data_IF_397799006670
#
_entry.id   IF_397799006670
#
_cell.length_a   1.000
_cell.length_b   1.000
_cell.length_c   1.000
_cell.angle_alpha   90.00
_cell.angle_beta   90.00
_cell.angle_gamma   90.00
#
_symmetry.space_group_name_H-M   'P 1'
#
loop_
_entity.id
_entity.type
_entity.pdbx_description
1 polymer ?
#
# COMPACT_ATOMS: atom_id res chain seq x y z
N UNK A 1 15.18 4.68 -8.45
CA UNK A 1 14.62 5.96 -7.71
C UNK A 1 14.51 5.21 -6.86
N UNK A 2 13.32 3.71 -6.89
CA UNK A 2 12.70 3.09 -5.51
C UNK A 2 13.50 2.41 -4.53
N UNK A 3 15.16 1.80 -4.96
CA UNK A 3 15.85 1.00 -4.12
C UNK A 3 16.38 2.03 -2.93
N UNK A 4 16.91 3.25 -3.40
CA UNK A 4 17.09 4.19 -2.72
C UNK A 4 15.87 4.29 -1.28
N UNK A 5 14.80 4.65 -1.70
CA UNK A 5 13.57 5.10 -0.58
C UNK A 5 13.12 4.13 -0.04
N UNK A 6 13.60 2.46 -0.40
CA UNK A 6 13.64 1.56 0.60
C UNK A 6 14.63 1.59 1.50
N UNK A 7 15.84 1.81 1.27
CA UNK A 7 17.06 1.36 2.03
C UNK A 7 16.55 2.47 3.19
N UNK A 8 16.40 3.62 2.97
CA UNK A 8 15.77 5.01 4.09
C UNK A 8 14.36 4.39 4.93
N UNK A 9 13.74 3.77 3.72
CA UNK A 9 12.42 3.46 5.00
C UNK A 9 12.97 2.10 6.15
N UNK A 10 13.89 0.98 5.64
CA UNK A 10 14.25 -0.20 6.45
C UNK A 10 15.33 1.26 7.76
N UNK A 11 15.89 2.17 7.92
CA UNK A 11 16.71 2.63 8.57
C UNK A 11 16.09 3.51 9.24
N UNK A 12 14.87 3.47 8.70
CA UNK A 12 13.25 4.50 10.30
C UNK A 12 12.67 3.19 10.72
N UNK A 13 12.90 2.03 10.74
CA UNK A 13 12.41 1.06 11.85
C UNK A 13 12.92 1.16 13.43
N UNK A 14 11.77 0.76 13.64
CA UNK A 14 11.75 0.32 15.40
C UNK A 14 12.87 -1.40 15.16
N UNK A 15 13.61 -1.57 16.02
CA UNK A 15 14.08 -2.74 16.48
C UNK A 15 13.53 -4.13 16.23
N UNK A 16 11.91 -4.05 16.79
CA UNK A 16 11.68 -5.37 16.34
C UNK A 16 11.20 -5.31 14.74
N UNK A 17 10.78 -4.12 13.99
CA UNK A 17 10.39 -4.51 12.75
C UNK A 17 11.55 -3.96 11.76
N UNK A 18 12.94 -4.09 12.15
CA UNK A 18 14.16 -4.06 11.57
C UNK A 18 14.34 -5.59 11.55
N UNK A 19 14.22 -5.79 13.06
CA UNK A 19 14.66 -7.66 12.66
C UNK A 19 13.72 -8.59 11.66
N UNK A 20 12.48 -8.29 11.92
CA UNK A 20 11.49 -8.94 10.75
C UNK A 20 11.38 -8.70 9.28
N UNK A 21 12.70 -7.01 9.23
CA UNK A 21 12.53 -6.38 7.42
C UNK A 21 14.28 -7.65 7.35
N UNK A 22 14.86 -7.73 8.14
CA UNK A 22 16.21 -8.49 8.07
C UNK A 22 16.05 -10.22 7.84
N UNK A 23 15.26 -10.75 8.31
CA UNK A 23 14.44 -12.05 8.38
C UNK A 23 13.88 -12.24 7.04
N UNK A 24 13.32 -11.11 6.54
CA UNK A 24 12.66 -11.53 4.93
C UNK A 24 13.61 -11.36 3.82
N UNK A 25 15.05 -10.78 4.44
CA UNK A 25 15.91 -11.24 3.32
C UNK A 25 16.65 -12.42 3.51
N UNK A 26 16.95 -12.98 4.98
CA UNK A 26 17.22 -14.25 5.11
C UNK A 26 16.43 -15.24 4.60
N UNK A 27 15.10 -15.60 3.97
CA UNK A 27 14.23 -16.31 3.66
C UNK A 27 15.16 -16.77 2.17
N UNK A 28 15.35 -15.61 1.54
CA UNK A 28 15.58 -15.65 0.13
C UNK A 28 17.09 -15.57 -0.31
N UNK A 29 18.64 -15.50 0.85
CA UNK A 29 19.61 -15.39 1.43
C UNK A 29 20.36 -15.80 2.08
N UNK A 30 20.76 -17.16 2.26
CA UNK A 30 21.14 -18.19 3.36
C UNK A 30 22.58 -17.85 3.66
N UNK A 31 23.16 -17.05 2.99
CA UNK A 31 24.32 -16.25 3.22
C UNK A 31 24.24 -14.81 4.47
N UNK A 32 22.97 -14.81 4.16
CA UNK A 32 22.43 -13.17 4.70
C UNK A 32 22.67 -13.56 6.55
N UNK A 33 23.36 -13.15 7.29
CA UNK A 33 23.59 -13.39 8.74
C UNK A 33 22.37 -12.25 9.75
N UNK A 34 21.08 -12.24 9.68
CA UNK A 34 19.98 -11.30 9.90
C UNK A 34 19.73 -11.04 11.60
N UNK A 35 21.07 -12.18 12.08
CA UNK A 35 21.12 -11.93 13.28
C UNK A 35 22.67 -11.63 14.12
N UNK A 36 23.48 -11.26 12.96
CA UNK A 36 24.77 -10.77 13.33
C UNK A 36 24.24 -8.81 14.32
N UNK A 37 25.47 -8.50 15.18
CA UNK A 37 25.58 -7.37 15.98
C UNK A 37 25.64 -6.00 14.80
N UNK A 38 26.33 -6.06 13.56
CA UNK A 38 25.94 -4.99 12.66
C UNK A 38 26.12 -6.10 11.19
N UNK A 39 24.88 -5.40 10.34
CA UNK A 39 24.57 -6.25 9.03
C UNK A 39 24.65 -5.33 8.01
N UNK A 40 25.70 -5.68 7.07
CA UNK A 40 25.38 -4.45 5.65
C UNK A 40 24.44 -5.40 4.39
N UNK A 41 23.37 -4.53 4.48
CA UNK A 41 22.27 -4.86 3.58
C UNK A 41 22.19 -4.11 2.16
N UNK A 42 22.62 -4.62 1.27
CA UNK A 42 22.84 -4.10 -0.55
C UNK A 42 21.74 -4.89 -1.02
N UNK A 43 20.57 -3.14 -0.74
CA UNK A 43 19.51 -3.72 -1.62
C UNK A 43 19.64 -3.54 -3.43
N UNK A 44 20.38 -3.34 -3.89
CA UNK A 44 20.73 -3.24 -5.11
C UNK A 44 21.03 -4.87 -5.35
N UNK A 45 21.67 -5.62 -4.47
CA UNK A 45 21.98 -6.86 -5.14
C UNK A 45 21.08 -7.93 -4.79
N UNK A 46 19.83 -7.69 -3.37
CA UNK A 46 18.78 -8.63 -3.59
C UNK A 46 17.86 -8.68 -4.97
N UNK A 47 16.74 -9.70 -4.87
CA UNK A 47 16.33 -10.54 -6.00
C UNK A 47 15.02 -9.19 -5.88
N UNK A 48 14.57 -9.40 -6.61
CA UNK A 48 13.32 -8.53 -7.01
C UNK A 48 12.07 -9.09 -6.08
N UNK A 49 11.70 -10.39 -5.77
CA UNK A 49 11.35 -10.93 -4.86
C UNK A 49 10.71 -10.67 -3.70
N UNK A 50 12.41 -10.67 -3.21
CA UNK A 50 12.78 -9.91 -1.94
C UNK A 50 12.50 -8.72 -1.30
N UNK A 51 13.06 -7.41 -2.82
CA UNK A 51 12.96 -6.38 -2.59
C UNK A 51 11.18 -6.06 -2.52
N UNK A 52 10.24 -6.78 -3.30
CA UNK A 52 9.06 -6.49 -3.27
C UNK A 52 8.05 -7.12 -1.81
N UNK A 53 8.92 -8.27 -1.25
CA UNK A 53 8.22 -8.29 -0.19
C UNK A 53 8.31 -7.39 1.22
N UNK A 54 10.03 -6.53 0.81
CA UNK A 54 10.50 -5.79 2.17
C UNK A 54 9.45 -4.23 1.78
N UNK A 55 9.15 -4.36 0.45
CA UNK A 55 8.65 -2.89 -0.19
C UNK A 55 6.73 -3.08 0.66
N UNK A 56 6.19 -4.12 0.78
CA UNK A 56 4.94 -4.72 1.19
C UNK A 56 4.97 -4.66 2.64
N UNK A 57 6.07 -5.26 3.47
CA UNK A 57 6.07 -5.09 4.71
C UNK A 57 6.20 -3.53 5.61
N UNK A 58 6.92 -3.03 4.89
CA UNK A 58 6.99 -1.67 5.28
C UNK A 58 6.12 -1.12 4.88
N UNK A 59 5.40 -1.22 3.93
CA UNK A 59 3.69 -0.34 3.83
C UNK A 59 2.99 -1.15 4.58
N UNK A 60 2.84 -1.95 5.98
CA UNK A 60 2.41 -2.65 6.37
C UNK A 60 2.61 -1.73 7.93
N UNK A 61 4.31 -2.16 7.83
CA UNK A 61 4.39 -1.36 9.23
C UNK A 61 4.00 0.12 9.52
N UNK A 62 4.42 1.04 8.45
CA UNK A 62 4.18 2.36 8.49
C UNK A 62 2.58 2.75 8.45
N UNK A 63 1.86 1.88 7.84
CA UNK A 63 0.52 2.32 7.98
C UNK A 63 0.10 1.73 9.63
N UNK A 64 0.56 0.78 10.07
CA UNK A 64 0.29 0.86 11.73
C UNK A 64 0.66 1.96 12.69
N UNK A 65 1.87 2.63 11.88
CA UNK A 65 2.06 4.00 13.01
C UNK A 65 1.60 4.96 12.31
N UNK A 66 0.64 5.06 11.28
CA UNK A 66 -0.38 6.59 11.02
C UNK A 66 -1.49 6.52 11.87
N UNK A 67 -2.08 5.36 12.32
CA UNK A 67 -3.41 5.41 13.00
C UNK A 67 -3.42 6.66 13.68
N UNK A 68 -2.84 7.13 14.47
CA UNK A 68 -2.56 8.36 14.93
C UNK A 68 -2.26 9.80 14.86
N UNK A 69 -2.02 9.77 13.31
CA UNK A 69 -1.99 10.85 12.79
C UNK A 69 -2.01 10.82 11.11
N UNK A 70 -3.46 11.37 11.35
CA UNK A 70 -3.92 11.91 9.62
C UNK A 70 -3.23 12.49 8.72
N UNK A 71 -2.40 12.24 7.72
CA UNK A 71 -2.12 12.40 6.76
C UNK A 71 -1.13 11.55 5.83
N UNK A 72 -1.57 11.62 4.81
CA UNK A 72 -0.97 11.03 3.48
C UNK A 72 0.38 11.02 3.03
N UNK A 73 0.74 10.39 2.02
CA UNK A 73 2.31 10.21 1.58
C UNK A 73 3.17 9.12 2.22
N UNK A 74 3.83 8.44 1.73
CA UNK A 74 4.42 8.18 0.37
C UNK A 74 4.92 6.89 0.10
N UNK A 75 4.49 6.26 -0.57
CA UNK A 75 4.56 4.92 -1.64
C UNK A 75 3.49 4.80 -2.81
N UNK A 76 3.29 5.65 -3.36
CA UNK A 76 2.65 5.57 -4.49
C UNK A 76 3.44 5.58 -5.52
N UNK A 77 3.63 4.16 -6.19
CA UNK A 77 4.28 3.82 -7.53
C UNK A 77 4.13 4.84 -8.47
N UNK A 78 4.92 5.26 -8.83
CA UNK A 78 4.95 6.93 -10.23
C UNK A 78 3.95 5.94 -11.60
N UNK A 79 2.87 5.28 -11.30
CA UNK A 79 1.84 5.10 -12.54
C UNK A 79 1.70 6.61 -12.79
N UNK A 80 2.59 7.13 -14.17
CA UNK A 80 2.00 8.51 -15.00
C UNK A 80 0.69 8.23 -15.48
N UNK A 81 -0.21 8.38 -15.60
CA UNK A 81 -1.00 9.49 -16.15
C UNK A 81 -1.20 10.66 -15.48
N UNK A 82 -1.18 11.96 -16.84
CA UNK A 82 -1.73 12.82 -16.55
C UNK A 82 -3.75 13.09 -16.44
N UNK A 83 -4.15 13.79 -15.41
CA UNK A 83 -5.13 14.61 -15.82
C UNK A 83 -5.36 15.21 -14.49
N UNK A 84 -5.22 16.72 -14.37
CA UNK A 84 -6.64 17.54 -13.74
C UNK A 84 -7.50 17.13 -12.51
N UNK A 85 -7.37 17.75 -11.51
CA UNK A 85 -8.08 19.01 -11.16
C UNK A 85 -9.56 18.54 -9.93
N UNK A 86 -9.13 18.88 -8.61
CA UNK A 86 -10.01 19.38 -7.73
C UNK A 86 -11.22 18.01 -7.05
N UNK A 87 -9.76 18.19 -5.39
CA UNK A 87 -10.59 18.29 -4.47
C UNK A 87 -12.14 19.01 -4.38
N UNK A 88 -13.06 18.14 -3.47
CA UNK A 88 -14.07 18.73 -3.11
C UNK A 88 -15.37 18.68 -3.21
N UNK A 89 -15.99 17.50 -3.57
CA UNK A 89 -16.94 17.36 -3.58
C UNK A 89 -17.71 15.41 -3.16
N UNK A 90 -18.31 15.42 -2.31
CA UNK A 90 -19.74 14.77 -1.36
C UNK A 90 -19.22 13.28 -2.47
N UNK A 91 -19.03 12.11 -2.05
CA UNK A 91 -20.02 11.22 -1.54
C UNK A 91 -21.28 11.39 -1.72
N UNK A 92 -21.93 10.54 -2.10
CA UNK A 92 -23.37 9.95 -2.43
C UNK A 92 -23.81 9.88 -3.86
N UNK A 93 -23.12 9.29 -4.85
CA UNK A 93 -24.75 9.07 -6.08
C UNK A 93 -23.70 7.73 -6.62
N UNK A 94 -23.57 6.64 -5.73
CA UNK A 94 -23.77 5.26 -6.28
C UNK A 94 -24.92 4.22 -5.95
N UNK A 95 -25.85 4.94 -5.34
CA UNK A 95 -26.87 4.27 -4.69
C UNK A 95 -28.45 4.35 -5.60
N UNK A 96 -28.25 5.70 -6.43
CA UNK A 96 -29.35 5.91 -6.99
C UNK A 96 -30.65 4.96 -8.64
N UNK A 97 -29.25 4.30 -9.00
CA UNK A 97 -30.04 3.73 -10.46
C UNK A 97 -30.37 2.73 -10.39
N UNK A 98 -30.72 1.87 -9.07
CA UNK A 98 -31.88 0.73 -9.31
C UNK A 98 -32.91 0.73 -8.65
N UNK A 99 -33.66 2.15 -8.12
CA UNK A 99 -34.53 2.55 -7.77
C UNK A 99 -36.01 2.75 -9.19
N UNK A 100 -35.58 2.70 -10.27
CA UNK A 100 -37.27 2.77 -11.39
C UNK A 100 -37.18 1.59 -12.33
N UNK A 101 -37.99 0.51 -11.40
CA UNK A 101 -38.83 -0.41 -12.43
C UNK A 101 -39.40 -1.51 -11.62
N UNK A 102 -39.86 -0.30 -10.69
CA UNK A 102 -41.30 -0.71 -9.75
C UNK A 102 -42.06 0.46 -9.85
N UNK A 103 -43.73 0.03 -10.60
CA UNK A 103 -44.75 0.82 -10.25
C UNK A 103 -45.36 1.65 -11.52
N UNK A 104 -45.92 0.98 -12.87
CA UNK A 104 -47.12 1.71 -13.11
C UNK A 104 -47.27 0.66 -14.23
N UNK A 105 -48.27 -0.57 -13.55
CA UNK A 105 -49.63 -0.97 -13.92
C UNK A 105 -51.03 -0.73 -13.20
N UNK A 106 -51.29 0.54 -13.84
CA UNK A 106 -52.49 1.16 -13.21
C UNK A 106 -53.82 0.17 -14.24
N UNK A 107 -54.92 0.19 -13.53
CA UNK A 107 -55.68 -1.32 -13.79
C UNK A 107 -57.08 -0.30 -14.74
N UNK A 108 -57.76 -1.30 -14.62
CA UNK A 108 -59.63 -0.77 -15.87
C UNK A 108 -59.40 -0.51 -17.11
N UNK A 109 -60.29 -0.43 -18.00
CA UNK A 109 -61.61 -1.19 -18.26
C UNK A 109 -61.59 -0.82 -19.58
N UNK A 110 -62.76 -2.28 -20.00
CA UNK A 110 -63.55 -3.05 -21.06
C UNK A 110 -63.81 -1.83 -22.22
N UNK A 111 -63.99 -2.51 -23.34
CA UNK A 111 -65.07 -2.67 -24.49
C UNK A 111 -64.99 -3.73 -25.39
#
# INVERSE_FOLDING_TARGET
MEKRKLGLAIAQLCPENLSKALEIVALNNPNFQAKAEEVELDINAQSESTLWRLKYFLKDVLKVKSKDQNNDNTFREAANNQENNIVSKRKREICDALAKTAKKRKKQHSS
#
